data_IF_178604577229
#
_entry.id   IF_178604577229
#
_cell.length_a   1.000
_cell.length_b   1.000
_cell.length_c   1.000
_cell.angle_alpha   90.00
_cell.angle_beta   90.00
_cell.angle_gamma   90.00
#
_symmetry.space_group_name_H-M   'P 1'
#
loop_
_entity.id
_entity.type
_entity.pdbx_description
1 polymer ?
#
# COMPACT_ATOMS: atom_id res chain seq x y z
N UNK A 1 -5.26 2.30 -28.66
CA UNK A 1 -4.03 3.02 -28.59
C UNK A 1 -2.87 2.06 -28.91
N UNK A 2 -1.92 2.79 -28.92
CA UNK A 2 -0.50 2.05 -29.25
C UNK A 2 0.27 2.47 -28.05
N UNK A 3 1.08 1.46 -27.36
CA UNK A 3 1.81 1.72 -26.07
C UNK A 3 3.26 2.64 -26.70
N UNK A 4 3.68 3.69 -26.17
CA UNK A 4 4.50 4.21 -27.05
C UNK A 4 5.95 4.13 -26.03
N UNK A 5 6.17 2.67 -24.90
CA UNK A 5 6.89 2.53 -24.10
C UNK A 5 7.11 3.53 -22.45
N UNK A 6 7.94 2.96 -21.81
CA UNK A 6 7.94 3.21 -20.36
C UNK A 6 8.90 4.92 -20.66
N UNK A 7 8.50 5.84 -20.21
CA UNK A 7 8.94 7.19 -20.26
C UNK A 7 10.50 7.14 -19.58
N UNK A 8 11.55 8.00 -20.00
CA UNK A 8 12.54 8.36 -19.37
C UNK A 8 12.26 9.21 -18.35
N UNK A 9 12.77 8.78 -17.07
CA UNK A 9 12.77 9.72 -15.67
C UNK A 9 12.64 8.65 -14.74
N UNK A 10 11.92 9.15 -13.22
CA UNK A 10 10.85 8.83 -12.04
C UNK A 10 9.76 7.86 -12.75
N UNK A 11 9.85 6.25 -12.66
CA UNK A 11 8.61 5.73 -12.70
C UNK A 11 8.04 5.02 -11.67
N UNK A 12 6.93 5.20 -11.06
CA UNK A 12 6.45 4.03 -10.30
C UNK A 12 6.48 2.79 -10.56
N UNK A 13 6.19 2.14 -9.23
CA UNK A 13 6.74 0.53 -9.46
C UNK A 13 5.89 0.22 -8.39
N UNK A 14 5.06 -0.84 -9.06
CA UNK A 14 3.68 -1.47 -8.37
C UNK A 14 4.49 -2.96 -7.80
N UNK A 15 4.71 -3.08 -6.54
CA UNK A 15 5.46 -4.41 -5.52
C UNK A 15 4.34 -5.61 -6.22
N UNK A 16 4.79 -6.83 -6.83
CA UNK A 16 4.05 -7.93 -7.21
C UNK A 16 4.82 -8.77 -6.25
N UNK A 17 4.01 -9.96 -5.47
CA UNK A 17 4.98 -10.64 -4.76
C UNK A 17 5.02 -12.04 -5.94
N UNK A 18 6.84 -12.21 -5.32
CA UNK A 18 7.41 -13.05 -6.28
C UNK A 18 6.39 -14.81 -6.16
N UNK A 19 5.51 -14.57 -5.64
CA UNK A 19 4.28 -15.52 -5.05
C UNK A 19 3.32 -15.63 -6.64
N UNK A 20 3.71 -14.18 -6.95
CA UNK A 20 2.14 -14.07 -7.98
C UNK A 20 2.83 -14.36 -9.26
N UNK A 21 3.94 -14.79 -9.70
CA UNK A 21 4.62 -15.21 -10.67
C UNK A 21 4.77 -16.57 -11.33
N UNK A 22 5.46 -17.48 -9.43
CA UNK A 22 5.83 -18.47 -10.07
C UNK A 22 4.40 -19.60 -9.79
N UNK A 23 3.78 -19.48 -8.81
CA UNK A 23 2.60 -20.08 -8.44
C UNK A 23 0.97 -19.43 -8.53
N UNK A 24 0.79 -18.19 -9.02
CA UNK A 24 -0.97 -18.07 -9.26
C UNK A 24 -0.69 -17.65 -11.06
N UNK A 25 0.51 -16.86 -11.74
CA UNK A 25 0.30 -16.78 -13.19
C UNK A 25 0.89 -17.99 -13.92
N UNK A 26 1.11 -18.72 -13.48
CA UNK A 26 0.75 -20.33 -14.18
C UNK A 26 -0.45 -20.87 -14.70
N UNK A 27 -1.28 -20.54 -13.61
CA UNK A 27 -2.50 -21.35 -13.24
C UNK A 27 -3.68 -20.42 -13.75
N UNK A 28 -3.55 -19.12 -14.02
CA UNK A 28 -4.29 -18.59 -14.73
C UNK A 28 -4.12 -18.56 -16.29
N UNK A 29 -5.22 -18.90 -16.68
CA UNK A 29 -5.52 -18.91 -18.46
C UNK A 29 -6.16 -18.21 -19.26
N UNK A 30 -7.44 -17.25 -18.38
CA UNK A 30 -8.09 -16.36 -18.62
C UNK A 30 -7.47 -14.95 -18.87
N UNK A 31 -7.65 -13.84 -20.03
CA UNK A 31 -7.29 -12.73 -19.64
C UNK A 31 -7.47 -11.87 -19.26
N UNK A 32 -9.16 -12.06 -18.87
CA UNK A 32 -10.09 -10.94 -18.21
C UNK A 32 -9.64 -10.86 -16.38
N UNK A 33 -9.41 -12.90 -15.70
CA UNK A 33 -8.94 -12.65 -14.85
C UNK A 33 -7.74 -12.01 -14.44
N UNK A 34 -6.68 -12.40 -15.84
CA UNK A 34 -5.12 -11.89 -15.24
C UNK A 34 -5.12 -10.08 -14.84
N UNK A 35 -5.73 -9.77 -16.13
CA UNK A 35 -6.16 -8.11 -15.90
C UNK A 35 -7.12 -7.94 -14.49
N UNK A 36 -8.09 -8.21 -14.31
CA UNK A 36 -8.25 -7.95 -13.21
C UNK A 36 -7.40 -8.34 -11.82
N UNK A 37 -7.08 -9.63 -11.45
CA UNK A 37 -5.94 -9.19 -10.50
C UNK A 37 -4.80 -8.74 -10.39
N UNK A 38 -4.17 -8.42 -11.39
CA UNK A 38 -2.87 -7.11 -11.46
C UNK A 38 -3.44 -5.82 -11.30
N UNK A 39 -4.83 -5.55 -11.93
CA UNK A 39 -5.59 -4.35 -11.95
C UNK A 39 -6.26 -4.22 -10.11
N UNK A 40 -6.59 -5.28 -9.62
CA UNK A 40 -6.91 -5.46 -8.38
C UNK A 40 -5.43 -5.18 -7.47
N UNK A 41 -4.19 -5.87 -7.44
CA UNK A 41 -2.89 -5.56 -6.61
C UNK A 41 -2.32 -4.44 -6.74
N UNK A 42 -2.38 -3.72 -8.13
CA UNK A 42 -2.17 -2.03 -8.68
C UNK A 42 -2.99 -1.07 -7.51
N UNK A 43 -4.53 -1.60 -7.52
CA UNK A 43 -5.53 -0.61 -6.37
C UNK A 43 -5.28 -0.81 -5.20
N UNK A 44 -4.81 -2.22 -4.48
CA UNK A 44 -4.85 -2.35 -3.11
C UNK A 44 -3.66 -1.99 -2.44
N UNK A 45 -2.77 -2.10 -3.35
CA UNK A 45 -1.16 -0.87 -3.20
C UNK A 45 -1.10 0.10 -3.03
N UNK A 46 -2.20 0.80 -3.40
CA UNK A 46 -2.13 2.50 -3.10
C UNK A 46 -3.80 2.91 -2.01
N UNK A 47 -3.93 1.69 -1.61
CA UNK A 47 -5.00 2.54 -0.93
C UNK A 47 -4.69 2.20 0.88
N UNK A 48 -5.00 2.96 1.61
CA UNK A 48 -4.08 3.49 3.06
C UNK A 48 -5.28 3.00 3.65
N UNK A 49 -5.00 2.46 5.69
CA UNK A 49 -5.86 1.85 6.37
C UNK A 49 -5.77 -0.25 6.42
N UNK A 50 -5.92 -0.02 7.52
CA UNK A 50 -5.60 -1.73 7.98
C UNK A 50 -6.47 -2.51 7.18
N UNK A 51 -7.89 -2.50 6.56
CA UNK A 51 -8.58 -3.46 5.80
C UNK A 51 -8.86 -2.70 4.36
N UNK A 52 -7.90 -3.42 3.61
CA UNK A 52 -7.73 -2.43 2.37
C UNK A 52 -8.91 -3.39 1.62
N UNK A 53 -9.95 -3.66 0.70
CA UNK A 53 -10.73 -4.14 0.01
C UNK A 53 -11.55 -3.09 -1.54
N UNK A 54 -11.69 -3.84 -2.36
CA UNK A 54 -12.19 -3.37 -3.39
C UNK A 54 -13.48 -3.71 -3.44
N UNK A 55 -14.75 -2.67 -4.56
CA UNK A 55 -15.97 -2.94 -4.88
C UNK A 55 -15.85 -3.30 -6.35
N UNK A 56 -16.81 -3.75 -6.94
CA UNK A 56 -17.27 -3.65 -8.13
C UNK A 56 -16.65 -2.19 -9.47
N UNK A 57 -17.25 -1.07 -8.50
CA UNK A 57 -16.95 0.10 -8.87
C UNK A 57 -15.41 0.41 -8.79
N UNK A 58 -14.78 0.43 -8.14
CA UNK A 58 -13.06 0.27 -8.29
C UNK A 58 -12.61 -0.21 -9.64
N UNK A 59 -13.15 -0.86 -10.05
CA UNK A 59 -12.81 -1.35 -11.57
C UNK A 59 -13.65 -1.00 -12.54
N UNK A 60 -14.65 -0.54 -12.15
CA UNK A 60 -15.67 -0.10 -13.41
C UNK A 60 -15.60 1.39 -13.48
N UNK A 61 -15.18 1.91 -12.54
CA UNK A 61 -15.12 3.49 -12.75
C UNK A 61 -13.86 4.35 -13.48
N UNK A 62 -12.63 2.84 -13.98
CA UNK A 62 -11.45 3.32 -15.17
C UNK A 62 -11.98 3.44 -15.82
N UNK A 63 -11.89 4.10 -16.95
CA UNK A 63 -12.38 4.41 -18.21
C UNK A 63 -11.39 3.81 -18.91
N UNK A 64 -10.24 3.87 -18.42
CA UNK A 64 -9.05 3.16 -19.56
C UNK A 64 -8.74 1.82 -18.90
N UNK A 65 -9.02 0.88 -17.45
CA UNK A 65 -8.94 0.18 -17.51
C UNK A 65 -10.56 -0.68 -18.25
N UNK A 66 -11.79 0.06 -18.28
CA UNK A 66 -13.10 -0.63 -18.83
C UNK A 66 -12.48 -0.58 -20.61
N UNK A 67 -11.96 0.29 -21.35
CA UNK A 67 -11.56 -0.18 -22.82
C UNK A 67 -10.69 -1.19 -22.48
N UNK A 68 -10.05 -1.52 -22.28
CA UNK A 68 -8.85 -2.45 -22.46
C UNK A 68 -9.85 -4.25 -21.65
N UNK A 69 -10.86 -4.16 -21.54
CA UNK A 69 -11.18 -5.28 -21.12
C UNK A 69 -12.38 -5.07 -22.26
N UNK A 70 -13.16 -4.79 -22.74
CA UNK A 70 -14.09 -5.21 -24.06
C UNK A 70 -13.86 -4.11 -25.40
N UNK A 71 -14.28 -4.49 -26.27
CA UNK A 71 -14.47 -3.43 -27.29
C UNK A 71 -15.79 -2.24 -27.16
N UNK A 72 -16.66 -3.33 -26.49
CA UNK A 72 -18.38 -2.30 -26.53
C UNK A 72 -18.36 -2.12 -24.66
N UNK A 73 -19.08 -1.44 -24.22
CA UNK A 73 -19.43 -1.19 -23.05
C UNK A 73 -19.85 -2.52 -21.92
N UNK A 74 -20.74 -3.20 -22.77
CA UNK A 74 -21.20 -4.82 -22.28
C UNK A 74 -20.13 -5.97 -22.56
N UNK A 75 -19.31 -5.72 -23.95
CA UNK A 75 -18.67 -6.94 -23.34
C UNK A 75 -17.43 -6.68 -22.04
N UNK A 76 -17.41 -5.00 -22.16
CA UNK A 76 -16.73 -4.67 -21.00
C UNK A 76 -16.73 -5.28 -19.80
N UNK A 77 -17.97 -4.70 -19.57
CA UNK A 77 -18.66 -5.50 -17.91
C UNK A 77 -18.48 -6.67 -18.00
N UNK A 78 -19.19 -7.38 -19.05
CA UNK A 78 -19.34 -8.82 -19.02
C UNK A 78 -17.92 -9.34 -18.32
N UNK A 79 -16.55 -8.91 -19.36
CA UNK A 79 -15.38 -9.34 -18.99
C UNK A 79 -14.86 -9.41 -17.60
N UNK A 80 -15.30 -7.54 -17.18
CA UNK A 80 -15.10 -7.56 -15.61
C UNK A 80 -15.70 -8.75 -14.68
N UNK A 81 -16.99 -8.71 -14.84
CA UNK A 81 -17.74 -9.76 -14.21
C UNK A 81 -17.16 -11.35 -13.95
N UNK A 82 -16.97 -11.76 -15.32
CA UNK A 82 -16.04 -12.86 -15.62
C UNK A 82 -14.63 -13.10 -14.71
N UNK A 83 -13.68 -11.96 -15.19
CA UNK A 83 -12.80 -11.92 -14.33
C UNK A 83 -12.50 -11.79 -12.49
N UNK A 84 -13.47 -11.62 -12.27
CA UNK A 84 -13.69 -11.12 -10.91
C UNK A 84 -14.08 -12.72 -10.29
N UNK A 85 -15.15 -13.27 -10.86
CA UNK A 85 -15.80 -14.66 -10.39
C UNK A 85 -14.30 -15.85 -10.95
N UNK A 86 -13.44 -15.61 -11.70
CA UNK A 86 -12.61 -16.66 -12.01
C UNK A 86 -11.26 -16.59 -10.96
N UNK A 87 -11.64 -14.65 -10.38
CA UNK A 87 -10.17 -14.48 -9.49
C UNK A 87 -10.86 -15.19 -8.37
N UNK A 88 -11.95 -15.38 -7.91
CA UNK A 88 -12.82 -15.47 -6.25
C UNK A 88 -12.75 -16.96 -6.78
N UNK A 89 -12.63 -18.04 -7.76
CA UNK A 89 -13.16 -19.27 -8.36
C UNK A 89 -11.48 -19.86 -7.68
N UNK A 90 -10.54 -19.02 -8.18
CA UNK A 90 -9.35 -19.63 -7.94
C UNK A 90 -8.96 -19.42 -6.29
N UNK A 91 -9.48 -18.35 -5.95
CA UNK A 91 -9.19 -17.85 -4.44
C UNK A 91 -7.55 -16.96 -4.39
N UNK A 92 -7.81 -16.52 -5.72
CA UNK A 92 -6.55 -15.16 -5.47
C UNK A 92 -7.13 -13.98 -5.00
N UNK A 93 -9.06 -13.80 -5.03
CA UNK A 93 -9.66 -12.88 -4.25
C UNK A 93 -11.10 -13.88 -3.15
N UNK A 94 -11.13 -12.85 -2.82
CA UNK A 94 -12.05 -14.00 -1.68
C UNK A 94 -13.38 -12.40 -1.81
N UNK A 95 -14.45 -12.69 -1.90
CA UNK A 95 -15.81 -12.08 -2.01
C UNK A 95 -16.58 -12.04 -1.19
N UNK A 96 -17.12 -11.06 -0.18
CA UNK A 96 -18.23 -11.23 0.63
C UNK A 96 -19.20 -10.56 0.16
N UNK A 97 -20.58 -10.52 0.29
CA UNK A 97 -21.76 -9.88 0.09
C UNK A 97 -22.21 -9.40 1.21
N UNK A 98 -22.21 -7.98 1.12
CA UNK A 98 -22.85 -7.05 2.26
C UNK A 98 -24.46 -6.45 1.92
N UNK A 99 -25.55 -7.03 2.72
CA UNK A 99 -26.98 -6.11 2.71
C UNK A 99 -26.76 -4.88 3.44
N UNK A 100 -27.19 -3.82 2.81
CA UNK A 100 -27.07 -2.60 3.35
C UNK A 100 -27.92 -1.70 2.46
N UNK A 101 -29.57 -1.74 3.42
CA UNK A 101 -30.50 -0.68 3.45
C UNK A 101 -31.55 -0.90 2.28
N UNK A 102 -31.33 -3.14 2.01
CA UNK A 102 -32.02 -3.88 1.07
C UNK A 102 -31.47 -3.58 -0.73
N UNK A 103 -29.84 -3.08 -0.13
CA UNK A 103 -28.97 -2.58 -1.34
C UNK A 103 -27.64 -3.80 -1.54
N UNK A 104 -27.72 -4.97 -2.13
CA UNK A 104 -26.45 -5.78 -2.50
C UNK A 104 -24.97 -5.50 -2.72
N UNK A 105 -24.06 -5.12 -2.09
CA UNK A 105 -22.91 -4.58 -2.45
C UNK A 105 -21.79 -5.65 -1.78
N UNK A 106 -20.97 -6.13 -3.34
CA UNK A 106 -20.14 -7.07 -3.24
C UNK A 106 -18.56 -6.44 -3.32
N UNK A 107 -18.31 -7.20 -1.79
CA UNK A 107 -16.45 -6.61 -1.45
C UNK A 107 -15.89 -7.84 -1.80
N UNK A 108 -14.45 -7.37 -2.45
CA UNK A 108 -13.27 -8.10 -2.56
C UNK A 108 -12.26 -7.75 -1.63
N UNK A 109 -11.81 -9.02 -0.87
CA UNK A 109 -10.23 -9.11 -0.30
C UNK A 109 -9.39 -9.86 -1.46
N UNK A 110 -7.81 -9.47 -1.43
CA UNK A 110 -6.95 -10.71 -1.81
C UNK A 110 -6.61 -11.50 -0.29
N UNK A 111 -6.49 -13.08 -1.18
CA UNK A 111 -6.50 -13.91 -0.22
C UNK A 111 -5.40 -13.71 0.32
N UNK A 112 -5.27 -12.71 1.59
CA UNK A 112 -3.48 -12.89 2.01
C UNK A 112 -3.91 -13.07 3.80
N UNK A 113 -3.11 -13.03 4.78
CA UNK A 113 -3.21 -13.36 6.17
C UNK A 113 -4.08 -12.12 6.65
N UNK A 114 -4.36 -10.70 6.30
CA UNK A 114 -5.00 -9.93 6.48
C UNK A 114 -6.18 -9.67 5.70
N UNK A 115 -6.15 -10.09 4.43
CA UNK A 115 -7.71 -10.45 3.62
C UNK A 115 -8.56 -11.59 4.67
N UNK A 116 -7.58 -12.50 4.92
CA UNK A 116 -9.04 -13.43 5.60
C UNK A 116 -9.24 -12.92 6.75
N UNK A 117 -8.53 -12.45 7.57
CA UNK A 117 -8.68 -11.64 9.24
C UNK A 117 -10.21 -10.39 8.51
N UNK A 118 -9.73 -10.02 7.51
CA UNK A 118 -10.92 -9.15 7.40
C UNK A 118 -12.08 -9.55 6.75
N UNK A 119 -12.42 -10.42 5.80
CA UNK A 119 -13.14 -12.03 5.76
C UNK A 119 -13.89 -12.43 6.81
N UNK A 120 -13.45 -12.68 7.80
CA UNK A 120 -13.40 -13.25 9.33
C UNK A 120 -14.67 -12.08 9.76
N UNK A 121 -13.84 -10.97 10.08
CA UNK A 121 -14.59 -9.43 10.75
C UNK A 121 -15.40 -9.24 10.26
N UNK A 122 -15.88 -9.62 8.50
CA UNK A 122 -17.33 -9.09 8.09
C UNK A 122 -18.57 -10.16 8.24
N UNK A 123 -17.99 -11.78 8.70
CA UNK A 123 -18.90 -12.56 8.54
C UNK A 123 -19.04 -12.59 9.86
N UNK A 124 -18.45 -11.87 11.07
CA UNK A 124 -18.70 -12.04 12.58
C UNK A 124 -19.37 -10.80 12.78
N UNK A 125 -19.85 -9.80 11.73
CA UNK A 125 -20.46 -8.91 11.94
C UNK A 125 -19.92 -7.63 12.50
N UNK A 126 -18.54 -7.52 12.45
CA UNK A 126 -17.67 -6.99 13.49
C UNK A 126 -16.89 -6.00 12.84
N UNK A 127 -16.95 -5.71 11.37
CA UNK A 127 -16.87 -5.01 10.68
C UNK A 127 -17.78 -4.94 9.09
N UNK A 128 -18.11 -3.90 8.88
CA UNK A 128 -18.72 -3.78 7.54
C UNK A 128 -17.71 -2.20 6.82
N UNK A 129 -18.03 -2.47 5.46
CA UNK A 129 -17.76 -1.64 4.65
C UNK A 129 -17.99 -0.56 4.78
N UNK A 130 -17.44 1.21 4.86
CA UNK A 130 -18.16 2.12 5.20
C UNK A 130 -18.87 2.84 3.93
N UNK A 131 -19.79 3.62 4.06
CA UNK A 131 -20.52 4.22 3.48
C UNK A 131 -19.80 4.72 2.81
N UNK A 132 -19.41 4.66 1.03
CA UNK A 132 -18.83 5.59 0.53
C UNK A 132 -19.73 7.18 0.00
N UNK A 133 -19.20 7.91 1.05
CA UNK A 133 -19.33 9.61 0.53
C UNK A 133 -18.62 9.41 -1.03
N UNK A 134 -19.37 9.97 -1.94
CA UNK A 134 -18.93 10.33 -3.36
C UNK A 134 -17.42 10.15 -3.30
N UNK A 135 -17.00 9.41 -4.71
CA UNK A 135 -15.69 8.97 -4.97
C UNK A 135 -15.15 10.44 -4.71
N UNK A 136 -14.13 10.29 -3.29
CA UNK A 136 -13.01 10.88 -3.48
C UNK A 136 -12.54 10.80 -4.79
N UNK A 137 -11.97 11.64 -5.62
CA UNK A 137 -11.17 12.35 -6.48
C UNK A 137 -9.81 12.52 -5.76
N UNK A 138 -9.51 11.72 -4.98
CA UNK A 138 -8.22 11.72 -4.30
C UNK A 138 -7.36 11.85 -5.73
N UNK A 139 -7.11 13.31 -6.17
CA UNK A 139 -5.69 13.64 -6.97
C UNK A 139 -5.09 12.36 -6.72
N UNK A 140 -4.59 11.74 -7.56
CA UNK A 140 -3.29 10.62 -7.75
C UNK A 140 -2.07 11.21 -7.06
N UNK A 141 -2.04 11.51 -5.68
CA UNK A 141 -0.91 11.94 -5.19
C UNK A 141 -0.80 10.70 -4.74
N UNK A 142 0.45 9.84 -5.55
CA UNK A 142 1.33 8.74 -5.19
C UNK A 142 2.26 8.73 -4.02
N UNK A 143 1.70 8.38 -2.95
CA UNK A 143 2.48 8.07 -1.74
C UNK A 143 3.93 7.45 -2.12
N UNK A 144 4.83 8.32 -1.93
CA UNK A 144 6.20 8.50 -1.71
C UNK A 144 6.59 6.81 -1.33
N UNK A 145 6.98 5.53 -1.80
CA UNK A 145 6.99 4.73 -0.92
C UNK A 145 9.06 4.68 -0.15
N UNK A 146 9.27 4.47 1.13
CA UNK A 146 10.50 4.57 1.62
C UNK A 146 11.48 4.62 0.92
N UNK A 147 11.98 4.56 -0.16
CA UNK A 147 12.83 4.93 -1.50
C UNK A 147 13.23 6.07 -2.00
N UNK A 148 11.82 6.46 -2.10
CA UNK A 148 11.06 7.81 -2.64
C UNK A 148 11.26 9.03 -1.39
N UNK A 149 10.73 8.41 -0.16
CA UNK A 149 10.85 9.08 1.40
C UNK A 149 12.23 9.39 1.39
N UNK A 150 13.30 8.55 0.99
CA UNK A 150 14.71 8.82 1.37
C UNK A 150 15.43 9.51 0.69
N UNK A 151 15.17 9.85 -0.58
CA UNK A 151 16.10 10.42 -1.72
C UNK A 151 15.82 11.53 -1.94
N UNK A 152 14.08 12.00 -1.29
CA UNK A 152 13.63 13.32 -1.68
C UNK A 152 13.90 14.25 -0.08
N UNK A 153 14.24 13.76 0.98
CA UNK A 153 14.34 14.31 2.18
C UNK A 153 15.65 13.77 2.72
N UNK A 154 16.29 12.68 2.07
CA UNK A 154 17.64 12.27 3.05
C UNK A 154 19.17 12.52 1.89
N UNK A 155 18.62 11.74 0.94
CA UNK A 155 19.78 11.76 0.17
C UNK A 155 19.90 10.69 -1.01
N UNK A 156 21.00 10.40 -1.75
CA UNK A 156 20.98 9.37 -2.69
C UNK A 156 21.11 8.41 -2.39
N UNK A 157 20.51 6.63 -2.91
CA UNK A 157 20.21 5.80 -2.27
C UNK A 157 21.60 5.28 -2.97
N UNK A 158 22.56 4.49 -1.68
CA UNK A 158 23.66 3.61 -2.00
C UNK A 158 23.27 2.44 -1.39
N UNK A 159 23.63 1.37 -1.99
CA UNK A 159 23.60 -0.40 -2.18
C UNK A 159 23.52 -0.48 -0.50
N UNK A 160 24.00 -0.18 0.50
CA UNK A 160 24.28 -0.42 1.61
C UNK A 160 22.73 0.19 2.66
N UNK A 161 22.52 1.23 2.02
CA UNK A 161 21.16 2.33 1.90
C UNK A 161 20.12 1.38 1.72
N UNK A 162 20.18 1.13 0.58
CA UNK A 162 18.92 0.07 -0.18
C UNK A 162 18.63 -1.12 0.73
N UNK A 163 19.71 -1.93 1.91
CA UNK A 163 19.86 -2.94 2.27
C UNK A 163 18.77 -2.27 3.28
N UNK A 164 19.17 -1.39 4.38
CA UNK A 164 18.92 -1.07 5.41
C UNK A 164 17.22 -0.69 5.04
N UNK A 165 16.85 0.27 4.01
CA UNK A 165 15.35 0.66 3.93
C UNK A 165 14.70 -0.69 3.73
N UNK A 166 15.18 -1.74 3.10
CA UNK A 166 14.28 -3.13 2.70
C UNK A 166 14.42 -3.77 4.14
N UNK A 167 15.18 -3.71 4.97
CA UNK A 167 14.70 -4.68 6.37
C UNK A 167 13.72 -3.38 7.46
N UNK A 168 14.10 -2.26 6.88
CA UNK A 168 13.02 -1.48 8.02
C UNK A 168 11.30 -1.84 6.95
N UNK A 169 11.20 -1.78 5.96
CA UNK A 169 9.94 -2.24 4.89
C UNK A 169 9.82 -3.54 5.30
N UNK A 170 10.46 -4.60 6.12
CA UNK A 170 10.02 -5.71 6.27
C UNK A 170 9.50 -5.87 7.62
N UNK A 171 10.04 -5.03 8.25
CA UNK A 171 10.09 -4.83 10.16
C UNK A 171 8.54 -4.17 10.62
N UNK A 172 8.63 -2.64 10.02
CA UNK A 172 7.77 -2.09 9.99
C UNK A 172 6.67 -1.11 8.62
N UNK A 173 5.51 -1.27 9.50
CA UNK A 173 4.25 -0.87 9.16
C UNK A 173 4.79 0.23 8.17
N UNK A 174 4.22 0.32 6.87
CA UNK A 174 4.40 1.88 5.93
C UNK A 174 4.03 2.78 6.30
N UNK A 175 3.01 2.87 7.18
CA UNK A 175 2.12 4.53 8.05
C UNK A 175 3.29 5.13 9.17
N UNK A 176 4.13 3.99 9.63
CA UNK A 176 4.79 4.06 10.99
C UNK A 176 6.23 4.76 9.78
N UNK A 177 6.78 4.37 9.22
CA UNK A 177 7.79 4.52 7.96
C UNK A 177 7.65 5.81 7.74
N UNK A 178 6.25 6.20 6.81
CA UNK A 178 6.04 7.71 6.60
C UNK A 178 5.99 8.67 7.99
N UNK A 179 5.23 8.62 8.46
CA UNK A 179 5.54 9.47 9.90
C UNK A 179 6.63 9.65 10.64
N UNK A 180 7.54 8.74 10.35
CA UNK A 180 8.87 9.03 11.39
C UNK A 180 9.82 9.46 9.98
N UNK A 181 9.47 9.71 9.01
CA UNK A 181 9.93 10.86 7.71
C UNK A 181 9.57 12.42 8.40
N UNK A 182 8.07 12.12 8.19
CA UNK A 182 7.77 13.50 8.46
C UNK A 182 8.00 13.73 9.99
N UNK A 183 8.50 13.39 10.90
CA UNK A 183 8.89 13.74 12.17
C UNK A 183 10.59 14.29 12.12
N UNK A 184 11.13 13.52 11.26
CA UNK A 184 12.58 13.63 11.14
C UNK A 184 12.78 14.96 9.83
N UNK A 185 11.89 15.08 8.97
CA UNK A 185 11.72 16.45 8.34
C UNK A 185 11.38 17.78 9.52
N UNK A 186 10.25 17.65 9.92
CA UNK A 186 9.89 18.69 11.02
C UNK A 186 10.85 18.89 11.79
N UNK A 187 11.59 18.09 12.31
CA UNK A 187 12.71 18.32 13.54
C UNK A 187 13.81 18.82 12.93
N UNK A 188 14.15 18.94 11.42
CA UNK A 188 15.33 19.16 10.52
C UNK A 188 16.55 17.89 10.95
N UNK A 189 16.06 16.79 11.35
CA UNK A 189 17.17 15.87 11.51
C UNK A 189 16.94 14.71 9.99
N UNK A 190 17.43 15.22 9.30
CA UNK A 190 17.65 14.13 7.85
C UNK A 190 18.56 13.47 8.03
N UNK A 191 18.21 12.33 8.95
CA UNK A 191 19.14 11.28 9.24
C UNK A 191 18.65 9.87 8.95
N UNK A 192 19.23 8.83 8.40
CA UNK A 192 18.43 7.52 8.26
C UNK A 192 18.20 6.74 9.97
N UNK A 193 19.21 7.05 10.89
CA UNK A 193 19.38 6.73 11.77
C UNK A 193 18.52 7.44 13.24
N UNK A 194 17.92 8.82 12.57
CA UNK A 194 17.12 9.16 13.55
C UNK A 194 15.61 8.39 13.19
N UNK A 195 14.99 8.38 11.98
CA UNK A 195 14.32 7.65 11.48
C UNK A 195 13.59 6.02 12.02
N UNK A 196 15.10 5.45 11.99
CA UNK A 196 15.37 4.38 12.39
C UNK A 196 14.78 4.09 13.77
N UNK A 197 15.33 5.33 14.52
CA UNK A 197 15.18 5.35 16.30
C UNK A 197 13.71 5.55 16.61
N UNK A 198 13.36 7.19 15.89
CA UNK A 198 11.50 6.76 16.05
C UNK A 198 11.10 5.29 16.05
N UNK A 199 10.98 4.69 14.50
CA UNK A 199 10.40 3.28 14.51
C UNK A 199 10.39 2.18 15.96
N UNK A 200 11.97 2.18 15.99
CA UNK A 200 12.15 1.54 17.37
C UNK A 200 11.39 1.74 18.43
N UNK A 201 11.57 2.57 18.95
CA UNK A 201 10.89 3.53 20.18
C UNK A 201 9.51 2.95 19.87
N UNK A 202 8.89 3.04 18.76
CA UNK A 202 7.31 2.90 18.53
C UNK A 202 6.99 1.32 18.79
N UNK A 203 8.20 0.63 18.81
CA UNK A 203 7.93 -0.96 18.59
C UNK A 203 8.06 -1.12 19.51
N UNK A 204 8.96 -0.88 20.48
CA UNK A 204 9.30 -1.16 22.07
C UNK A 204 8.57 -0.66 23.04
N UNK A 205 7.60 0.69 23.08
CA UNK A 205 7.21 1.22 23.89
C UNK A 205 5.56 1.28 23.27
N UNK A 206 5.40 0.80 22.18
CA UNK A 206 3.55 1.05 21.57
C UNK A 206 3.75 2.64 21.39
N UNK A 207 2.84 2.98 20.06
CA UNK A 207 2.63 4.60 20.09
C UNK A 207 1.76 5.06 20.78
N UNK A 208 2.19 5.94 20.80
CA UNK A 208 1.15 7.03 21.99
C UNK A 208 1.19 8.49 21.45
N UNK A 209 0.27 8.71 20.82
CA UNK A 209 0.58 10.33 19.60
C UNK A 209 0.28 11.30 20.72
N UNK A 210 0.49 10.96 22.09
CA UNK A 210 0.84 12.33 22.89
C UNK A 210 2.22 12.43 23.57
N UNK A 211 3.25 11.44 23.13
CA UNK A 211 4.40 10.95 23.41
C UNK A 211 5.33 11.54 22.86
N UNK A 212 4.99 11.48 21.18
CA UNK A 212 5.77 11.42 19.74
C UNK A 212 6.42 12.94 19.88
N UNK A 213 5.80 13.97 20.59
CA UNK A 213 6.49 15.07 20.70
C UNK A 213 7.45 15.38 22.02
N UNK A 214 7.36 14.74 22.92
CA UNK A 214 8.51 14.63 23.77
C UNK A 214 9.70 13.56 23.68
N UNK A 215 9.01 12.29 23.08
CA UNK A 215 10.39 11.65 22.12
C UNK A 215 11.31 11.84 21.02
N UNK A 216 10.42 12.77 20.69
CA UNK A 216 11.28 13.35 19.14
C UNK A 216 12.23 14.63 19.85
N UNK A 217 12.08 15.65 21.13
CA UNK A 217 13.00 16.01 22.17
C UNK A 217 14.01 15.53 22.37
N UNK A 218 13.71 14.13 23.16
CA UNK A 218 14.76 13.13 23.78
C UNK A 218 15.45 12.56 23.11
N UNK A 219 15.41 12.12 21.72
CA UNK A 219 16.19 11.37 20.84
C UNK A 219 16.95 12.60 20.48
N UNK A 220 16.39 14.01 19.97
CA UNK A 220 16.82 14.92 19.29
C UNK A 220 18.08 15.35 20.00
N UNK A 221 18.18 15.36 21.46
CA UNK A 221 19.25 15.09 22.60
C UNK A 221 20.31 14.13 22.61
N UNK A 222 19.56 13.06 22.96
CA UNK A 222 20.27 11.86 22.90
C UNK A 222 21.61 12.14 21.49
N UNK A 223 20.63 12.28 20.46
CA UNK A 223 21.73 12.06 18.98
C UNK A 223 22.68 13.52 18.95
N UNK A 224 22.31 14.30 19.65
CA UNK A 224 23.20 15.72 19.56
C UNK A 224 24.16 15.45 20.51
N UNK A 225 24.23 14.81 21.82
CA UNK A 225 25.28 14.69 22.36
C UNK A 225 26.19 13.57 22.16
N UNK A 226 25.56 12.39 21.30
CA UNK A 226 26.30 11.43 20.92
C UNK A 226 27.40 12.34 19.02
N UNK A 227 27.06 12.72 18.50
CA UNK A 227 27.93 13.80 17.73
C UNK A 227 28.63 14.70 18.24
N UNK A 228 28.24 14.88 19.46
CA UNK A 228 29.76 16.08 20.02
C UNK A 228 30.37 15.04 21.13
N UNK A 229 30.53 14.20 21.11
CA UNK A 229 30.91 13.21 22.20
C UNK A 229 31.95 12.78 21.18
N UNK A 230 32.01 12.42 19.52
CA UNK A 230 32.65 12.05 18.85
C UNK A 230 33.56 13.41 18.01
N UNK A 231 33.28 14.70 18.49
CA UNK A 231 34.04 15.97 18.56
C UNK A 231 35.16 16.01 19.70
N UNK A 232 35.09 15.69 20.81
CA UNK A 232 35.68 15.38 22.06
C UNK A 232 37.23 14.72 22.09
N UNK A 233 37.17 13.95 21.10
CA UNK A 233 38.52 12.79 21.66
C UNK A 233 39.37 13.28 20.19
N UNK A 234 40.48 14.46 20.17
CA UNK A 234 41.19 14.88 19.53
C UNK A 234 42.23 15.82 20.17
#
# INVERSE_FOLDING_TARGET
MTFEGFPSGKINFTRIPSLFFRELLPEIDSLEELKVTLYALWQVTRMEGETRYLRRDDFSSDPTFMEGMGKTAEDAQQALEEGLAQAVARGTLMRVDFDHQGEKTAVYFFNSPKGRAAVKAAEDESWQPPDREAPSTTLDIEQPNIYQLYEENIGPITPLVADLLRDAEEQYPENWIRQAFEIAVENNVRKWKYIEAILRSWQEEGRDDRRDQRYSEKSRREYLEDEFADFIED
#
